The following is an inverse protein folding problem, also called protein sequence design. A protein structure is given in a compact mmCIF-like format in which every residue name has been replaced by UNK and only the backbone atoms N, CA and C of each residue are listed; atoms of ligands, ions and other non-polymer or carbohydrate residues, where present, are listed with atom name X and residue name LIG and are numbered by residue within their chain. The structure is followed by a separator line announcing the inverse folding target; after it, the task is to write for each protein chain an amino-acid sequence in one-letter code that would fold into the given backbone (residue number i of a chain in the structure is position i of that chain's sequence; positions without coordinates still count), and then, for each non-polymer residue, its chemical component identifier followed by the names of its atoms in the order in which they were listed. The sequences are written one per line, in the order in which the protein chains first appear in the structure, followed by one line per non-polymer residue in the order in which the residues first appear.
data_IF_914450596671
#
_entry.id   IF_914450596671
#
_cell.length_a   1.000
_cell.length_b   1.000
_cell.length_c   1.000
_cell.angle_alpha   90.00
_cell.angle_beta   90.00
_cell.angle_gamma   90.00
#
_symmetry.space_group_name_H-M   'P 1'
#
loop_
_entity.id
_entity.type
_entity.pdbx_description
1 polymer ?
#
# COMPACT_ATOMS: atom_id res chain seq x y z
N UNK A 1 17.67 -12.32 -44.06
CA UNK A 1 17.11 -12.51 -42.63
C UNK A 1 18.07 -13.49 -41.80
N UNK A 2 18.85 -12.68 -40.87
CA UNK A 2 19.60 -13.80 -40.23
C UNK A 2 19.58 -14.05 -38.57
N UNK A 3 19.01 -14.99 -38.80
CA UNK A 3 18.38 -15.71 -37.26
C UNK A 3 20.01 -15.59 -36.17
N UNK A 4 20.07 -14.12 -35.77
CA UNK A 4 21.58 -14.74 -34.71
C UNK A 4 20.82 -15.55 -33.37
N UNK A 5 21.07 -16.95 -33.64
CA UNK A 5 20.76 -18.04 -32.90
C UNK A 5 22.18 -17.23 -31.45
N UNK A 6 21.74 -16.76 -30.26
CA UNK A 6 22.46 -16.33 -29.21
C UNK A 6 22.67 -17.39 -28.89
N UNK A 7 24.10 -17.90 -28.15
CA UNK A 7 24.67 -18.91 -27.22
C UNK A 7 23.81 -18.82 -26.32
N UNK A 8 23.55 -20.07 -26.21
CA UNK A 8 22.60 -20.19 -24.43
C UNK A 8 23.66 -19.59 -23.30
N UNK A 9 23.59 -18.89 -22.82
CA UNK A 9 24.45 -18.37 -21.69
C UNK A 9 24.04 -18.40 -20.40
N UNK A 10 24.45 -19.41 -19.55
CA UNK A 10 23.24 -19.62 -18.39
C UNK A 10 24.24 -18.86 -17.52
N UNK A 11 25.02 -18.08 -17.29
CA UNK A 11 26.21 -17.68 -16.15
C UNK A 11 25.20 -16.70 -15.65
N UNK A 12 24.56 -15.49 -15.85
CA UNK A 12 23.41 -15.48 -15.43
C UNK A 12 22.95 -16.08 -13.94
N UNK A 13 22.47 -17.09 -13.98
CA UNK A 13 22.09 -18.23 -13.30
C UNK A 13 23.15 -18.21 -11.68
N UNK A 14 24.16 -18.21 -12.06
CA UNK A 14 24.92 -17.91 -11.16
C UNK A 14 25.36 -16.68 -10.08
N UNK A 15 24.98 -15.77 -11.08
CA UNK A 15 25.04 -14.56 -10.52
C UNK A 15 24.18 -14.26 -9.81
N UNK A 16 22.44 -14.57 -9.84
CA UNK A 16 21.54 -14.74 -9.02
C UNK A 16 21.31 -15.71 -7.56
N UNK A 17 21.94 -16.75 -7.51
CA UNK A 17 22.40 -17.65 -7.21
C UNK A 17 22.20 -17.06 -5.47
N UNK A 18 23.23 -16.28 -5.28
CA UNK A 18 23.21 -15.87 -3.44
C UNK A 18 22.30 -15.38 -3.56
N UNK A 19 21.27 -14.33 -4.18
CA UNK A 19 20.14 -13.89 -3.39
C UNK A 19 19.08 -14.83 -3.46
N UNK A 20 18.94 -15.81 -4.21
CA UNK A 20 17.93 -16.97 -3.95
C UNK A 20 18.10 -17.80 -2.93
N UNK A 21 19.22 -18.20 -2.18
CA UNK A 21 19.91 -18.75 -1.51
C UNK A 21 19.60 -17.61 -0.02
N UNK A 22 19.57 -16.44 -0.22
CA UNK A 22 19.58 -15.57 1.16
C UNK A 22 17.92 -15.65 1.11
N UNK A 23 17.30 -15.51 -0.01
CA UNK A 23 15.66 -15.62 0.13
C UNK A 23 15.17 -16.95 0.73
N UNK A 24 15.69 -17.53 0.14
CA UNK A 24 15.01 -19.48 0.19
C UNK A 24 15.45 -19.19 2.09
N UNK A 25 16.90 -19.15 2.31
CA UNK A 25 16.66 -19.45 3.98
C UNK A 25 15.92 -17.94 4.82
N UNK A 26 15.82 -17.31 4.16
CA UNK A 26 15.13 -16.09 5.35
C UNK A 26 13.72 -16.37 5.04
N UNK A 27 12.60 -16.85 3.84
CA UNK A 27 11.46 -16.57 3.85
C UNK A 27 11.21 -18.25 4.08
N UNK A 28 12.04 -19.21 3.53
CA UNK A 28 11.35 -20.89 3.41
C UNK A 28 11.32 -21.13 4.64
N UNK A 29 12.09 -21.09 5.24
CA UNK A 29 12.48 -21.68 7.00
C UNK A 29 11.51 -21.32 7.55
N UNK A 30 11.44 -19.97 7.90
CA UNK A 30 10.46 -19.40 8.74
C UNK A 30 9.16 -19.67 8.35
N UNK A 31 8.70 -20.33 6.76
CA UNK A 31 7.03 -20.49 6.30
C UNK A 31 7.24 -21.74 6.63
N UNK A 32 8.24 -22.72 6.51
CA UNK A 32 7.94 -24.16 6.70
C UNK A 32 7.95 -24.33 8.43
N UNK A 33 8.42 -23.46 9.18
CA UNK A 33 8.21 -23.49 10.71
C UNK A 33 6.24 -22.84 11.05
N UNK A 34 6.24 -22.00 10.85
CA UNK A 34 4.44 -21.22 10.55
C UNK A 34 4.22 -22.63 10.04
N UNK A 35 4.16 -23.32 8.92
CA UNK A 35 3.39 -24.49 8.70
C UNK A 35 3.36 -25.63 9.32
N UNK A 36 4.10 -25.98 10.12
CA UNK A 36 4.56 -26.91 11.67
C UNK A 36 4.40 -26.20 12.46
N UNK A 37 4.17 -25.39 12.78
CA UNK A 37 3.80 -24.73 14.24
C UNK A 37 1.84 -24.84 14.30
N UNK A 38 1.66 -24.94 13.03
CA UNK A 38 -0.05 -24.39 12.42
C UNK A 38 -0.89 -25.90 12.92
N UNK A 39 -0.45 -27.01 12.93
CA UNK A 39 -0.44 -28.55 13.16
C UNK A 39 -0.49 -28.83 14.52
N UNK A 40 0.43 -28.44 15.22
CA UNK A 40 0.76 -28.16 17.00
C UNK A 40 -0.21 -27.37 17.66
N UNK A 41 -0.41 -27.67 18.78
CA UNK A 41 -1.27 -27.46 20.11
C UNK A 41 0.44 -27.34 20.76
N UNK A 42 1.30 -25.85 21.04
CA UNK A 42 2.39 -25.99 21.40
C UNK A 42 2.05 -24.72 23.05
N UNK A 43 2.08 -25.35 24.22
CA UNK A 43 2.10 -24.99 25.26
C UNK A 43 3.16 -24.42 26.44
N UNK A 44 4.21 -25.15 25.24
CA UNK A 44 5.39 -24.57 25.92
C UNK A 44 6.36 -25.09 24.80
N UNK A 45 7.69 -24.81 25.20
CA UNK A 45 9.06 -24.82 23.79
C UNK A 45 9.13 -26.11 23.98
N UNK A 46 9.22 -27.10 25.30
CA UNK A 46 9.47 -28.56 24.97
C UNK A 46 8.35 -29.30 25.15
N UNK A 47 7.25 -28.65 25.45
CA UNK A 47 5.83 -29.53 25.34
C UNK A 47 4.80 -29.26 24.19
N UNK A 48 5.06 -29.72 23.01
CA UNK A 48 4.12 -29.71 21.70
C UNK A 48 3.47 -30.90 21.26
N UNK A 49 2.26 -30.74 21.09
CA UNK A 49 1.23 -31.96 20.62
C UNK A 49 0.98 -32.00 19.14
N UNK A 50 1.13 -32.61 18.72
CA UNK A 50 0.34 -32.95 17.11
C UNK A 50 -1.26 -32.79 17.38
N UNK A 51 -1.87 -31.81 16.64
CA UNK A 51 -3.43 -31.91 16.86
C UNK A 51 -4.29 -31.50 15.30
N UNK A 52 -2.98 -31.59 14.51
CA UNK A 52 -3.36 -31.80 12.89
C UNK A 52 -4.36 -30.69 12.34
N UNK A 53 -5.45 -30.81 12.37
CA UNK A 53 -6.50 -29.94 11.65
C UNK A 53 -7.57 -29.39 12.99
N UNK A 54 -7.18 -29.53 13.65
CA UNK A 54 -8.31 -28.65 15.13
C UNK A 54 -8.32 -27.77 15.20
N UNK A 55 -7.27 -26.99 15.12
CA UNK A 55 -6.71 -25.20 15.15
C UNK A 55 -7.75 -24.76 13.53
N UNK A 56 -7.61 -25.31 12.38
CA UNK A 56 -8.19 -24.78 11.60
C UNK A 56 -9.67 -25.12 11.54
N UNK A 57 -10.09 -26.04 12.09
CA UNK A 57 -11.69 -26.27 12.22
C UNK A 57 -12.38 -25.38 13.46
N UNK A 58 -11.57 -25.01 14.57
CA UNK A 58 -11.65 -24.14 15.41
C UNK A 58 -12.03 -22.83 15.20
N UNK A 59 -11.13 -22.29 14.37
CA UNK A 59 -10.68 -20.96 13.10
C UNK A 59 -11.68 -20.85 12.37
N UNK A 60 -12.45 -21.69 11.55
CA UNK A 60 -13.30 -21.64 11.08
C UNK A 60 -14.91 -22.03 11.68
N UNK A 61 -15.05 -21.28 12.79
CA UNK A 61 -15.97 -21.52 13.90
C UNK A 61 -16.53 -20.30 14.57
N UNK A 62 -14.85 -19.32 14.25
CA UNK A 62 -14.71 -18.32 15.38
C UNK A 62 -15.63 -17.32 15.15
N UNK A 63 -16.01 -17.14 15.51
CA UNK A 63 -17.07 -15.84 15.04
C UNK A 63 -16.33 -14.20 15.59
N UNK A 64 -15.36 -14.41 16.33
CA UNK A 64 -14.31 -13.05 16.85
C UNK A 64 -13.52 -12.97 15.33
N UNK A 65 -12.83 -14.07 15.39
CA UNK A 65 -11.96 -14.16 14.39
C UNK A 65 -12.42 -13.59 12.70
N UNK A 66 -13.54 -14.47 12.68
CA UNK A 66 -14.35 -13.86 11.14
C UNK A 66 -14.80 -12.11 10.98
N UNK A 67 -15.44 -11.82 12.44
CA UNK A 67 -15.46 -10.32 12.59
C UNK A 67 -14.04 -9.21 12.08
N UNK A 68 -13.36 -9.63 12.88
CA UNK A 68 -12.07 -9.39 12.88
C UNK A 68 -11.49 -9.04 11.55
N UNK A 69 -11.54 -10.06 10.62
CA UNK A 69 -11.14 -10.17 9.17
C UNK A 69 -11.56 -9.30 8.43
N UNK A 70 -13.70 -9.53 8.54
CA UNK A 70 -14.28 -8.10 7.70
C UNK A 70 -13.71 -7.07 8.00
N UNK A 71 -13.54 -6.81 9.74
CA UNK A 71 -12.83 -5.65 9.88
C UNK A 71 -11.75 -5.13 8.73
N UNK A 72 -11.06 -5.73 8.67
CA UNK A 72 -9.72 -5.89 8.05
C UNK A 72 -9.79 -5.65 6.53
N UNK A 73 -10.62 -6.36 6.18
CA UNK A 73 -10.93 -6.12 4.63
C UNK A 73 -11.82 -4.91 3.96
N UNK A 74 -12.82 -4.51 5.54
CA UNK A 74 -13.55 -3.69 5.14
C UNK A 74 -12.72 -2.69 5.23
N UNK A 75 -11.73 -2.39 6.01
CA UNK A 75 -10.78 -1.52 6.25
C UNK A 75 -9.65 -1.30 4.97
N UNK A 76 -9.37 -2.45 4.38
CA UNK A 76 -8.26 -2.60 3.50
C UNK A 76 -8.60 -1.75 1.96
N UNK A 77 -10.37 -1.79 2.39
CA UNK A 77 -11.15 -1.41 0.54
C UNK A 77 -11.05 -0.14 0.95
N UNK A 78 -11.39 0.16 2.27
CA UNK A 78 -11.84 1.59 2.25
C UNK A 78 -10.57 2.52 2.26
N UNK A 79 -9.23 2.24 2.53
CA UNK A 79 -7.78 2.44 2.13
C UNK A 79 -8.02 2.96 0.87
N UNK A 80 -8.11 1.72 0.65
CA UNK A 80 -7.76 2.00 -1.43
C UNK A 80 -8.90 2.66 -1.77
N UNK A 81 -9.89 3.04 -1.27
CA UNK A 81 -11.08 3.21 -2.11
C UNK A 81 -10.47 4.83 -1.78
N UNK A 82 -10.03 5.36 -1.06
CA UNK A 82 -9.85 6.75 -0.73
C UNK A 82 -8.07 7.26 -1.42
N UNK A 83 -7.08 5.93 -1.45
CA UNK A 83 -5.55 6.34 -1.50
C UNK A 83 -5.40 6.53 -2.69
N UNK A 84 -6.11 5.74 -3.98
CA UNK A 84 -6.10 4.93 -5.33
C UNK A 84 -6.71 6.86 -5.80
N UNK A 85 -7.77 6.85 -6.26
CA UNK A 85 -8.30 8.61 -6.35
C UNK A 85 -7.96 9.54 -6.21
N UNK A 86 -6.93 9.85 -4.43
CA UNK A 86 -6.29 10.67 -4.50
C UNK A 86 -4.57 10.94 -4.53
N UNK A 87 -4.29 9.47 -4.84
CA UNK A 87 -2.89 9.18 -5.89
C UNK A 87 -2.77 10.52 -7.04
N UNK A 88 -4.37 9.65 -7.93
CA UNK A 88 -4.00 9.55 -8.90
C UNK A 88 -4.76 11.23 -9.24
N UNK A 89 -5.27 12.05 -8.55
CA UNK A 89 -5.00 13.30 -8.31
C UNK A 89 -4.02 13.79 -8.26
N UNK A 90 -3.48 13.55 -7.35
CA UNK A 90 -1.96 14.56 -6.96
C UNK A 90 -1.31 14.00 -8.13
N UNK A 91 -1.21 12.81 -8.88
CA UNK A 91 0.10 12.60 -9.84
C UNK A 91 -0.37 13.75 -10.90
N UNK A 92 -1.93 13.73 -11.34
CA UNK A 92 -2.09 14.62 -12.29
C UNK A 92 -1.97 16.30 -11.70
N UNK A 93 -1.71 16.75 -10.67
CA UNK A 93 -1.81 18.25 -10.40
C UNK A 93 -0.09 18.24 -10.68
N UNK A 94 0.83 17.66 -10.46
CA UNK A 94 2.13 17.36 -9.90
C UNK A 94 2.62 18.05 -11.75
N UNK A 95 4.07 18.89 -12.03
CA UNK A 95 4.30 19.46 -13.13
C UNK A 95 5.18 18.73 -13.88
N UNK A 96 4.94 18.84 -14.82
CA UNK A 96 5.17 17.93 -15.77
C UNK A 96 6.84 17.69 -15.89
N UNK A 97 7.66 19.01 -16.37
CA UNK A 97 8.85 19.04 -16.31
C UNK A 97 9.31 20.25 -15.54
N UNK A 98 10.87 19.97 -15.32
CA UNK A 98 11.63 21.51 -14.70
C UNK A 98 11.99 21.27 -13.38
N UNK A 99 12.58 21.95 -12.57
CA UNK A 99 12.67 21.62 -10.87
C UNK A 99 11.97 21.39 -9.95
N UNK A 100 10.45 22.04 -10.54
CA UNK A 100 9.62 22.09 -9.78
C UNK A 100 8.72 21.11 -9.34
N UNK A 101 8.80 19.95 -10.44
CA UNK A 101 8.61 18.64 -10.92
C UNK A 101 9.47 17.85 -9.31
N UNK A 102 10.41 18.31 -9.56
CA UNK A 102 11.44 17.19 -8.47
C UNK A 102 11.28 17.22 -6.95
N UNK A 103 10.93 19.29 -7.06
CA UNK A 103 10.42 19.96 -5.73
C UNK A 103 9.53 19.23 -5.28
N UNK A 104 7.92 19.33 -5.78
CA UNK A 104 6.83 18.48 -5.53
C UNK A 104 6.98 16.86 -5.13
N UNK A 105 7.72 16.16 -5.74
CA UNK A 105 7.72 14.96 -5.54
C UNK A 105 8.88 14.68 -3.91
N UNK A 106 9.43 15.61 -4.20
CA UNK A 106 10.15 15.56 -2.64
C UNK A 106 9.39 15.87 -1.72
N UNK A 107 8.65 17.00 -1.60
CA UNK A 107 7.29 17.20 -0.84
C UNK A 107 6.44 16.35 -0.14
N UNK A 108 5.93 15.63 -1.88
CA UNK A 108 4.84 14.58 -1.57
C UNK A 108 5.81 13.21 -1.02
N UNK A 109 6.88 13.23 -1.30
CA UNK A 109 6.78 11.95 -0.59
C UNK A 109 7.64 12.00 0.39
N UNK A 110 7.76 13.42 1.52
CA UNK A 110 8.52 13.50 2.48
C UNK A 110 7.91 12.09 3.73
N UNK A 111 6.81 11.86 3.60
CA UNK A 111 5.79 10.86 4.58
C UNK A 111 6.65 9.51 4.55
N UNK A 112 6.81 9.48 3.28
CA UNK A 112 7.19 7.83 3.27
C UNK A 112 8.56 7.94 4.05
N UNK A 113 9.76 8.63 4.21
CA UNK A 113 10.71 8.86 4.87
C UNK A 113 10.41 8.69 6.18
N UNK A 114 9.28 8.62 6.77
CA UNK A 114 9.34 8.42 8.21
C UNK A 114 8.74 7.29 9.01
N UNK A 115 9.95 6.72 9.61
CA UNK A 115 9.84 5.70 10.21
C UNK A 115 8.02 5.22 10.55
N UNK A 116 7.63 4.09 10.53
CA UNK A 116 6.30 3.55 10.65
C UNK A 116 5.78 3.89 11.91
N UNK A 117 6.73 3.52 12.64
CA UNK A 117 6.84 3.87 14.39
C UNK A 117 6.01 4.97 14.75
N UNK A 118 6.85 5.81 14.22
CA UNK A 118 6.93 7.55 14.65
C UNK A 118 5.68 8.12 14.06
N UNK A 119 5.56 7.26 12.62
CA UNK A 119 3.89 8.00 12.41
C UNK A 119 3.25 7.67 13.61
N UNK A 120 2.89 6.40 14.12
CA UNK A 120 1.66 5.97 15.14
C UNK A 120 1.76 6.87 16.02
N UNK A 121 3.15 7.42 16.83
CA UNK A 121 3.08 8.22 17.48
C UNK A 121 2.81 10.01 17.28
N UNK A 122 2.78 10.27 16.26
CA UNK A 122 2.95 11.25 15.43
C UNK A 122 1.14 11.46 15.62
N UNK A 123 0.50 10.78 15.16
CA UNK A 123 -1.30 10.39 14.96
C UNK A 123 -1.77 10.40 16.50
N UNK A 124 -0.69 9.42 17.57
CA UNK A 124 -1.35 9.78 18.83
C UNK A 124 -1.17 11.09 19.72
N UNK A 125 -0.53 12.03 19.20
CA UNK A 125 -0.48 13.32 19.86
C UNK A 125 -1.04 13.96 19.03
N UNK A 126 -1.20 14.27 17.82
CA UNK A 126 -1.87 15.16 16.69
C UNK A 126 -3.45 14.76 17.07
N UNK A 127 -3.86 13.59 17.66
CA UNK A 127 -5.00 13.02 17.99
C UNK A 127 -5.44 13.59 19.27
N UNK A 128 -4.23 14.12 20.84
CA UNK A 128 -4.97 14.59 21.60
C UNK A 128 -6.22 15.08 21.43
N UNK A 129 -6.96 15.23 22.37
CA UNK A 129 -8.34 16.07 22.62
C UNK A 129 -7.90 17.14 23.16
N UNK A 130 -6.99 17.10 24.34
CA UNK A 130 -6.70 18.00 24.70
C UNK A 130 -5.33 18.89 24.30
N UNK A 131 -4.75 18.45 23.96
CA UNK A 131 -3.16 19.02 23.49
C UNK A 131 -2.99 18.94 21.72
N UNK A 132 -3.40 17.69 21.58
CA UNK A 132 -3.37 17.92 19.96
C UNK A 132 -4.38 18.87 18.74
N UNK A 133 -2.77 18.91 17.79
CA UNK A 133 -3.86 19.85 16.79
C UNK A 133 -5.29 19.85 16.06
N UNK A 134 -5.37 18.38 15.78
CA UNK A 134 -6.65 17.91 15.33
C UNK A 134 -7.53 17.32 16.33
N UNK A 135 -7.16 17.10 17.61
CA UNK A 135 -8.21 17.04 18.78
C UNK A 135 -9.22 17.78 19.14
N UNK A 136 -8.15 19.31 19.53
CA UNK A 136 -8.42 20.36 20.12
C UNK A 136 -9.44 20.90 18.75
N UNK A 137 -8.99 21.08 18.15
CA UNK A 137 -9.37 21.65 16.77
C UNK A 137 -11.35 21.08 16.74
N UNK A 138 -11.43 19.99 16.89
CA UNK A 138 -12.71 18.97 16.76
C UNK A 138 -13.10 19.81 18.14
N UNK A 139 -12.96 19.78 18.95
CA UNK A 139 -13.50 19.77 20.77
C UNK A 139 -13.92 22.03 20.05
N UNK A 140 -12.91 22.36 19.67
CA UNK A 140 -13.69 23.73 19.66
C UNK A 140 -14.65 23.92 18.59
N UNK A 141 -14.64 23.06 17.60
CA UNK A 141 -15.86 22.82 16.67
C UNK A 141 -17.18 22.09 17.05
N UNK A 142 -17.28 21.65 18.48
CA UNK A 142 -18.15 21.43 19.05
C UNK A 142 -17.94 19.80 18.69
N UNK A 143 -17.41 18.72 18.45
CA UNK A 143 -17.23 17.29 17.81
C UNK A 143 -16.29 16.92 18.96
N UNK A 144 -17.13 15.83 19.66
CA UNK A 144 -16.30 15.17 21.07
C UNK A 144 -15.60 14.04 20.13
N UNK A 145 -14.20 14.39 20.44
CA UNK A 145 -13.33 13.08 19.67
C UNK A 145 -12.36 13.14 20.99
N UNK A 146 -12.25 11.25 21.16
CA UNK A 146 -11.64 10.49 21.70
C UNK A 146 -11.26 9.06 20.76
N UNK A 147 -10.06 9.09 20.17
CA UNK A 147 -10.01 7.92 19.43
C UNK A 147 -9.59 6.47 20.77
N UNK A 148 -9.45 6.96 21.73
CA UNK A 148 -8.70 6.06 22.99
C UNK A 148 -10.37 5.61 23.61
N UNK A 149 -11.30 6.33 23.46
CA UNK A 149 -12.68 5.99 24.16
C UNK A 149 -13.68 5.63 23.02
N UNK A 150 -13.60 5.99 21.91
CA UNK A 150 -14.09 5.47 21.16
C UNK A 150 -13.62 4.70 19.80
N UNK A 151 -13.94 3.68 19.44
CA UNK A 151 -13.50 2.25 18.45
C UNK A 151 -14.17 3.34 16.44
N UNK A 152 -15.23 4.21 16.76
CA UNK A 152 -15.86 4.55 15.32
C UNK A 152 -14.32 5.74 15.18
N UNK A 153 -14.20 6.50 16.26
CA UNK A 153 -13.10 7.59 16.08
C UNK A 153 -11.92 6.49 15.74
N UNK A 154 -11.62 5.74 16.74
CA UNK A 154 -10.30 5.40 16.89
C UNK A 154 -9.96 4.50 15.13
N UNK A 155 -10.54 3.80 14.12
CA UNK A 155 -11.16 3.11 13.03
C UNK A 155 -10.67 4.86 12.52
N UNK A 156 -11.21 5.56 12.46
CA UNK A 156 -11.23 6.94 11.33
C UNK A 156 -9.59 7.49 11.17
N UNK A 157 -9.21 7.53 12.81
CA UNK A 157 -8.02 8.06 12.81
C UNK A 157 -6.52 7.07 12.39
N UNK A 158 -6.69 5.97 12.36
CA UNK A 158 -6.16 4.99 11.80
C UNK A 158 -6.14 4.85 10.24
N UNK A 159 -7.53 5.16 9.91
CA UNK A 159 -7.87 5.35 8.38
C UNK A 159 -7.00 6.29 7.51
N UNK A 160 -6.84 7.19 8.16
CA UNK A 160 -6.79 9.09 7.57
C UNK A 160 -4.93 8.87 7.78
N UNK A 161 -4.66 8.52 9.25
CA UNK A 161 -3.01 8.03 9.40
C UNK A 161 -2.49 7.10 8.39
N UNK A 162 -3.35 6.28 7.55
CA UNK A 162 -2.75 5.40 6.51
C UNK A 162 -2.50 6.05 5.64
N UNK A 163 -3.77 6.47 5.13
CA UNK A 163 -4.08 7.18 3.76
C UNK A 163 -2.81 8.35 3.64
N UNK A 164 -2.91 9.06 4.81
CA UNK A 164 -1.98 10.51 4.38
C UNK A 164 -0.34 9.74 4.50
N UNK A 165 0.00 8.63 4.91
CA UNK A 165 1.05 8.35 4.81
C UNK A 165 1.71 7.73 3.89
N UNK A 166 0.94 6.67 3.09
CA UNK A 166 1.34 6.03 1.97
C UNK A 166 0.25 6.56 0.88
N UNK A 167 -0.55 7.51 0.22
CA UNK A 167 -1.25 7.97 -0.82
C UNK A 167 -0.08 8.41 -1.27
N UNK A 168 1.26 8.98 -1.07
CA UNK A 168 2.58 9.70 -1.93
C UNK A 168 2.85 8.25 -2.58
N UNK A 169 3.13 7.01 -2.08
CA UNK A 169 3.45 5.89 -3.28
C UNK A 169 2.28 5.90 -4.26
N UNK A 170 1.39 6.37 -3.74
CA UNK A 170 0.35 5.60 -5.17
C UNK A 170 0.61 6.71 -6.43
N UNK A 171 0.76 7.83 -5.29
CA UNK A 171 0.85 9.21 -6.02
C UNK A 171 2.12 8.97 -7.00
N UNK A 172 3.52 8.99 -6.92
CA UNK A 172 4.55 8.70 -7.31
C UNK A 172 4.68 7.38 -8.90
N UNK A 173 3.90 6.24 -8.39
CA UNK A 173 3.99 5.04 -9.04
C UNK A 173 2.80 5.77 -10.26
N UNK A 174 1.82 6.45 -9.88
CA UNK A 174 1.14 6.71 -10.89
C UNK A 174 1.63 7.80 -11.88
N UNK A 175 2.28 9.27 -11.41
CA UNK A 175 3.03 10.16 -11.81
C UNK A 175 4.09 9.53 -12.82
N UNK A 176 4.98 8.41 -12.42
CA UNK A 176 6.02 7.16 -13.22
C UNK A 176 5.11 6.88 -14.71
N UNK A 177 4.05 6.28 -14.08
CA UNK A 177 2.59 5.57 -15.06
C UNK A 177 2.72 7.16 -16.67
N UNK A 178 2.13 8.12 -15.77
CA UNK A 178 1.63 9.14 -16.96
C UNK A 178 3.25 9.49 -17.56
N UNK A 179 3.88 9.75 -16.53
CA UNK A 179 5.69 9.96 -17.51
C UNK A 179 5.95 9.12 -18.71
N UNK A 180 5.33 7.94 -18.56
CA UNK A 180 6.23 6.64 -19.45
C UNK A 180 5.36 6.55 -20.78
N UNK A 181 4.19 7.54 -20.92
CA UNK A 181 3.28 7.67 -21.87
C UNK A 181 3.52 8.62 -23.32
N UNK A 182 4.04 8.21 -24.54
CA UNK A 182 4.61 9.15 -25.34
C UNK A 182 3.44 10.12 -25.42
N UNK A 183 4.25 11.14 -25.60
CA UNK A 183 3.57 12.61 -26.14
C UNK A 183 2.70 12.40 -27.45
N UNK A 184 3.16 11.43 -28.68
CA UNK A 184 2.02 11.42 -29.20
C UNK A 184 0.88 11.24 -29.36
N UNK A 185 0.45 10.42 -28.50
CA UNK A 185 -1.18 9.80 -27.61
C UNK A 185 -1.85 11.56 -26.97
N UNK A 186 -1.27 12.66 -26.41
CA UNK A 186 -1.48 13.79 -26.70
C UNK A 186 -1.48 14.57 -27.18
N UNK A 187 -0.94 14.66 -28.31
CA UNK A 187 -0.71 15.23 -29.64
C UNK A 187 -1.75 15.05 -30.30
N UNK A 188 -2.36 13.74 -30.35
CA UNK A 188 -3.24 13.28 -30.95
C UNK A 188 -4.42 13.10 -30.67
N UNK A 189 -4.91 13.34 -29.17
CA UNK A 189 -5.99 13.55 -28.85
C UNK A 189 -6.36 15.12 -28.99
N UNK A 190 -5.12 15.77 -28.87
CA UNK A 190 -5.54 17.54 -29.16
C UNK A 190 -5.95 17.72 -30.57
N UNK A 191 -5.33 17.16 -31.88
CA UNK A 191 -6.52 17.40 -32.46
C UNK A 191 -7.32 16.75 -33.14
N UNK A 192 -7.75 15.34 -32.26
CA UNK A 192 -9.51 15.57 -32.33
C UNK A 192 -10.10 16.18 -31.77
N UNK A 193 -9.65 16.81 -31.12
CA UNK A 193 -10.19 18.14 -29.86
C UNK A 193 -10.49 17.53 -28.46
N UNK A 194 -10.15 16.62 -27.77
CA UNK A 194 -10.82 15.53 -27.10
C UNK A 194 -10.12 16.25 -25.26
N UNK A 195 -11.53 16.54 -24.98
CA UNK A 195 -11.40 16.79 -23.07
C UNK A 195 -10.61 16.14 -22.61
N UNK A 196 -9.98 17.20 -21.75
CA UNK A 196 -9.44 16.81 -20.33
C UNK A 196 -9.52 15.23 -19.74
N UNK A 197 -11.12 15.57 -19.74
CA UNK A 197 -11.94 14.41 -19.31
C UNK A 197 -10.88 12.90 -19.77
N UNK A 198 -12.13 13.01 -21.39
CA UNK A 198 -11.46 12.04 -22.45
C UNK A 198 -9.77 11.59 -22.76
N UNK A 199 -9.01 12.49 -22.20
CA UNK A 199 -7.67 12.34 -22.39
C UNK A 199 -7.23 11.62 -21.36
N UNK A 200 -7.83 11.81 -19.74
CA UNK A 200 -7.57 10.80 -18.76
C UNK A 200 -8.71 9.62 -18.76
N UNK A 201 -9.69 9.65 -19.02
CA UNK A 201 -10.22 8.48 -19.23
C UNK A 201 -9.68 7.88 -19.89
N UNK A 202 -9.75 7.87 -20.99
CA UNK A 202 -9.23 6.83 -22.91
C UNK A 202 -7.70 6.33 -22.67
N UNK A 203 -7.13 7.84 -22.59
CA UNK A 203 -5.39 7.53 -22.32
C UNK A 203 -5.08 7.21 -21.40
N UNK A 204 -5.22 8.18 -20.50
CA UNK A 204 -3.98 8.47 -19.20
C UNK A 204 -4.46 7.26 -17.82
N UNK A 205 -5.35 6.82 -18.04
CA UNK A 205 -6.04 5.37 -16.72
C UNK A 205 -6.03 4.04 -17.59
N UNK A 206 -5.94 3.87 -18.59
CA UNK A 206 -5.74 2.33 -19.38
C UNK A 206 -4.55 2.22 -19.36
N UNK A 207 -3.38 3.07 -19.31
CA UNK A 207 -2.21 3.00 -19.76
C UNK A 207 -1.47 3.21 -18.10
N UNK A 208 -1.97 3.85 -17.41
CA UNK A 208 -1.61 3.70 -15.80
C UNK A 208 -2.02 2.38 -14.82
N UNK A 209 -3.00 1.30 -16.14
CA UNK A 209 -3.61 0.06 -15.00
C UNK A 209 -2.05 -0.38 -14.45
N UNK A 210 -1.23 -1.17 -15.54
CA UNK A 210 -0.23 -1.83 -14.70
C UNK A 210 0.28 -0.69 -13.50
N UNK A 211 0.56 0.36 -12.98
CA UNK A 211 1.02 0.75 -12.06
C UNK A 211 0.11 1.20 -10.82
N UNK A 212 -0.87 0.87 -11.15
CA UNK A 212 -2.18 1.16 -10.34
C UNK A 212 -2.51 -0.24 -9.86
N UNK A 213 -2.38 -1.31 -10.72
CA UNK A 213 -2.25 -2.99 -10.45
C UNK A 213 -1.07 -2.85 -9.38
N UNK A 214 -0.11 -2.44 -9.42
CA UNK A 214 1.02 -2.59 -8.30
C UNK A 214 0.83 -2.07 -7.22
N UNK A 215 0.13 -0.37 -7.22
CA UNK A 215 -0.38 -0.03 -6.25
C UNK A 215 -1.52 -0.88 -5.77
N UNK A 216 -2.03 -1.57 -5.96
CA UNK A 216 -3.45 -2.27 -5.14
C UNK A 216 -2.49 -3.32 -4.79
N UNK A 217 -2.25 -4.18 -5.20
CA UNK A 217 -1.60 -5.14 -4.44
C UNK A 217 -0.59 -5.12 -3.28
N UNK A 218 0.59 -3.53 -3.56
CA UNK A 218 1.26 -3.59 -2.19
C UNK A 218 0.03 -2.75 -0.94
N UNK A 219 -0.69 -2.46 -1.24
CA UNK A 219 -1.45 -1.61 -0.08
C UNK A 219 -2.82 -2.15 0.38
N UNK A 220 -3.37 -3.46 -0.55
CA UNK A 220 -4.01 -4.10 -0.14
C UNK A 220 -3.37 -5.00 1.36
N UNK A 221 -4.24 -4.96 2.02
CA UNK A 221 -3.48 -5.12 3.12
C UNK A 221 -4.60 -6.93 4.09
#
# INVERSE_FOLDING_TARGET
MSTTSKPVNQKAWFLILPVIICVAFSAILPLMTVVNYSVQDIISPERRVFVGTEWFAAVMRDEELHAALWRQITFSLSVLAVEIPLGIALALSMPAQGWKSSAVLVVVALSLLIPWNVVGTIWQIYGRADIGLMGRMLQEIGIEYSYTGNATQAWLTVLLMDVWHWTPLVALLAFAGLRSIPDAYYQAARIDGASKFAVFRYIQLPKMRGVLMIAVLLRFM
#
